data_IF_626344571720
#
_entry.id   IF_626344571720
#
_cell.length_a   1.000
_cell.length_b   1.000
_cell.length_c   1.000
_cell.angle_alpha   90.00
_cell.angle_beta   90.00
_cell.angle_gamma   90.00
#
_symmetry.space_group_name_H-M   'P 1'
#
loop_
_entity.id
_entity.type
_entity.pdbx_description
1 polymer ?
#
# COMPACT_ATOMS: atom_id res chain seq x y z
N UNK A 1 -5.49 17.71 8.47
CA UNK A 1 -4.87 18.68 7.56
C UNK A 1 -4.11 17.22 6.25
N UNK A 2 -4.97 17.10 5.34
CA UNK A 2 -4.02 16.09 4.23
C UNK A 2 -2.64 16.79 3.74
N UNK A 3 -1.62 15.54 3.56
CA UNK A 3 -0.22 16.32 3.34
C UNK A 3 -0.26 16.92 2.18
N UNK A 4 0.40 17.86 1.58
CA UNK A 4 0.56 17.93 0.03
C UNK A 4 1.11 17.08 -0.75
N UNK A 5 0.17 16.69 -1.97
CA UNK A 5 0.36 15.74 -2.82
C UNK A 5 1.90 16.26 -3.36
N UNK A 6 3.30 16.40 -3.00
CA UNK A 6 4.50 16.32 -3.58
C UNK A 6 4.85 15.23 -4.91
N UNK A 7 6.17 15.52 -5.69
CA UNK A 7 6.38 14.97 -6.58
C UNK A 7 7.48 13.91 -5.70
N UNK A 8 7.58 13.68 -4.70
CA UNK A 8 8.74 12.98 -3.87
C UNK A 8 7.12 11.74 -3.30
N UNK A 9 6.07 12.32 -2.84
CA UNK A 9 5.45 11.32 -2.26
C UNK A 9 4.77 10.68 -3.77
N UNK A 10 4.47 11.09 -5.18
CA UNK A 10 3.98 10.23 -6.04
C UNK A 10 5.43 9.56 -6.32
N UNK A 11 6.35 9.91 -6.68
CA UNK A 11 7.71 8.87 -6.67
C UNK A 11 7.50 7.59 -5.80
N UNK A 12 7.49 8.04 -4.24
CA UNK A 12 7.39 6.88 -3.11
C UNK A 12 6.84 6.11 -3.69
N UNK A 13 5.10 6.16 -4.03
CA UNK A 13 4.10 5.65 -4.06
C UNK A 13 4.19 4.55 -4.87
N UNK A 14 4.67 5.34 -6.26
CA UNK A 14 4.63 4.34 -7.89
C UNK A 14 5.78 3.21 -7.15
N UNK A 15 6.81 4.04 -6.29
CA UNK A 15 7.84 2.87 -6.43
C UNK A 15 7.49 1.56 -5.55
N UNK A 16 6.70 1.59 -4.77
CA UNK A 16 5.75 0.45 -4.02
C UNK A 16 5.35 -0.26 -4.53
N UNK A 17 5.08 -0.15 -5.87
CA UNK A 17 4.65 -0.58 -6.84
C UNK A 17 5.65 -2.73 -7.11
N UNK A 18 7.19 -2.27 -6.46
CA UNK A 18 8.16 -3.07 -6.49
C UNK A 18 8.77 -3.81 -5.47
N UNK A 19 7.82 -2.98 -4.29
CA UNK A 19 8.28 -3.35 -2.99
C UNK A 19 7.45 -4.53 -2.57
N UNK A 20 7.35 -5.33 -1.81
CA UNK A 20 6.49 -6.20 -1.54
C UNK A 20 5.54 -5.99 -0.14
N UNK A 21 4.83 -5.06 -0.75
CA UNK A 21 3.92 -4.48 -0.08
C UNK A 21 2.72 -5.21 0.65
N UNK A 22 2.15 -5.53 1.93
CA UNK A 22 0.65 -6.02 2.10
C UNK A 22 0.08 -4.99 2.68
N UNK A 23 -0.06 -4.33 0.44
CA UNK A 23 -1.08 -3.48 0.36
C UNK A 23 -2.30 -4.03 -0.04
N UNK A 24 -4.00 -3.88 0.52
CA UNK A 24 -4.83 -4.67 -0.40
C UNK A 24 -4.71 -4.32 -1.87
N UNK A 25 -5.22 -5.74 -2.48
CA UNK A 25 -5.85 -5.59 -4.07
C UNK A 25 -6.01 -4.59 -4.78
N UNK A 26 -6.90 -3.59 -4.25
CA UNK A 26 -7.52 -2.36 -4.40
C UNK A 26 -6.09 -1.28 -4.68
N UNK A 27 -5.16 -1.23 -3.76
CA UNK A 27 -4.43 0.20 -3.43
C UNK A 27 -2.87 -0.58 -4.58
N UNK A 28 -3.20 -1.75 -4.47
CA UNK A 28 -2.21 -2.54 -5.75
C UNK A 28 -2.46 -2.13 -7.05
N UNK A 29 -3.66 -1.89 -7.64
CA UNK A 29 -3.84 -1.71 -8.73
C UNK A 29 -3.70 -0.35 -9.44
N UNK A 30 -4.19 0.61 -7.65
CA UNK A 30 -4.00 2.06 -7.91
C UNK A 30 -2.32 2.18 -8.20
N UNK A 31 -1.81 1.69 -7.44
CA UNK A 31 -0.29 1.80 -7.07
C UNK A 31 0.09 1.48 -9.01
N UNK A 32 0.03 0.31 -9.29
CA UNK A 32 0.04 0.09 -10.97
C UNK A 32 -0.12 0.51 -11.78
N UNK A 33 -1.28 1.32 -11.40
CA UNK A 33 -2.09 2.60 -12.89
C UNK A 33 -0.79 4.13 -12.23
N UNK A 34 -0.67 4.53 -11.49
CA UNK A 34 0.69 5.76 -10.82
C UNK A 34 1.84 5.46 -11.72
N UNK A 35 2.12 4.21 -11.51
CA UNK A 35 3.65 3.62 -12.29
C UNK A 35 3.60 3.63 -13.62
N UNK A 36 2.09 3.26 -14.48
CA UNK A 36 2.16 3.27 -15.74
C UNK A 36 2.30 4.61 -16.46
N UNK A 37 1.20 5.23 -15.56
CA UNK A 37 0.92 7.09 -15.76
C UNK A 37 2.53 7.42 -15.60
N UNK A 38 3.10 7.38 -15.10
CA UNK A 38 4.65 7.80 -14.88
C UNK A 38 5.64 7.55 -16.24
N UNK A 39 5.56 6.09 -15.98
CA UNK A 39 6.43 5.59 -17.63
C UNK A 39 6.17 5.83 -18.88
N UNK A 40 4.79 5.75 -18.94
CA UNK A 40 4.17 5.73 -20.22
C UNK A 40 4.38 7.73 -20.72
N UNK A 41 4.37 8.86 -20.00
CA UNK A 41 4.60 10.22 -19.76
C UNK A 41 6.13 9.92 -20.39
N UNK A 42 6.92 9.51 -19.68
CA UNK A 42 8.03 9.74 -20.27
C UNK A 42 9.03 8.35 -21.19
N UNK A 43 8.18 8.07 -21.84
CA UNK A 43 8.50 6.94 -23.07
C UNK A 43 9.05 7.56 -24.27
N UNK A 44 10.54 7.13 -24.56
CA UNK A 44 10.94 7.80 -25.53
C UNK A 44 12.30 8.29 -24.77
N UNK A 45 11.98 9.13 -23.85
CA UNK A 45 13.54 9.96 -22.72
C UNK A 45 14.02 8.61 -22.17
N UNK A 46 15.29 8.19 -22.98
CA UNK A 46 15.83 7.27 -22.54
C UNK A 46 16.72 7.50 -21.08
N UNK A 47 17.19 8.70 -20.55
CA UNK A 47 17.82 8.75 -19.04
C UNK A 47 16.44 8.93 -18.22
N UNK A 48 15.73 9.07 -18.39
CA UNK A 48 14.09 8.59 -17.45
C UNK A 48 13.96 7.59 -17.22
N UNK A 49 13.68 6.77 -18.69
CA UNK A 49 13.58 5.54 -18.53
C UNK A 49 14.55 3.99 -18.07
N UNK A 50 15.81 4.91 -17.87
CA UNK A 50 16.87 4.17 -17.41
C UNK A 50 16.51 4.28 -15.83
N UNK A 51 16.17 5.19 -15.41
CA UNK A 51 16.33 5.64 -13.92
C UNK A 51 15.21 4.69 -13.53
N UNK A 52 13.87 4.85 -14.52
CA UNK A 52 12.56 4.27 -13.91
C UNK A 52 13.01 2.62 -14.03
N UNK A 53 13.86 2.20 -14.64
CA UNK A 53 14.23 0.38 -14.73
C UNK A 53 14.86 0.52 -13.53
N UNK A 54 15.78 1.41 -12.91
CA UNK A 54 16.57 1.18 -11.86
C UNK A 54 16.06 0.89 -10.20
N UNK A 55 15.01 1.85 -10.75
CA UNK A 55 13.94 1.84 -9.25
C UNK A 55 13.36 0.47 -9.71
N UNK A 56 12.92 -0.44 -10.73
CA UNK A 56 12.33 -1.56 -11.21
C UNK A 56 13.31 -2.88 -10.11
N UNK A 57 14.46 -2.40 -11.13
CA UNK A 57 15.15 -3.07 -10.73
C UNK A 57 16.11 -3.18 -9.04
N UNK A 58 15.88 -2.36 -8.28
CA UNK A 58 16.12 -2.26 -6.97
C UNK A 58 15.10 -2.77 -5.93
N UNK A 59 14.22 -3.14 -6.38
CA UNK A 59 12.52 -2.92 -5.40
C UNK A 59 12.42 -2.29 -4.94
N UNK A 60 12.33 -0.96 -5.79
CA UNK A 60 11.70 0.14 -5.53
C UNK A 60 13.18 1.27 -4.40
N UNK A 61 14.15 0.44 -4.09
CA UNK A 61 15.13 1.37 -3.25
C UNK A 61 16.03 1.77 -3.96
N UNK A 62 16.14 2.73 -5.43
CA UNK A 62 16.77 3.00 -5.87
C UNK A 62 16.74 4.32 -5.53
N UNK A 63 16.79 4.82 -4.45
CA UNK A 63 16.43 6.46 -3.88
C UNK A 63 17.03 7.57 -5.08
N UNK A 64 18.57 7.55 -5.29
CA UNK A 64 19.13 8.28 -6.01
C UNK A 64 18.30 8.98 -7.54
N UNK A 65 17.50 7.41 -8.12
CA UNK A 65 16.89 7.04 -9.41
C UNK A 65 15.48 7.82 -9.00
N UNK A 66 15.26 7.71 -7.78
CA UNK A 66 13.49 8.53 -7.57
C UNK A 66 13.79 9.52 -7.52
N UNK A 67 14.48 10.32 -6.90
CA UNK A 67 15.37 11.50 -6.96
C UNK A 67 15.36 12.21 -8.11
N UNK A 68 15.44 11.27 -9.26
CA UNK A 68 16.04 12.26 -10.70
C UNK A 68 14.82 12.07 -11.08
N UNK A 69 13.77 10.87 -11.30
CA UNK A 69 12.54 11.19 -11.57
C UNK A 69 11.45 12.16 -10.58
N UNK A 70 11.65 12.50 -9.60
CA UNK A 70 11.27 13.67 -8.91
C UNK A 70 11.17 14.82 -9.51
N UNK A 71 12.65 15.08 -9.92
CA UNK A 71 13.37 16.50 -10.32
C UNK A 71 12.82 16.06 -11.79
N UNK A 72 12.77 15.07 -12.67
CA UNK A 72 12.00 15.49 -14.09
C UNK A 72 10.29 15.93 -13.94
N UNK A 73 9.19 14.72 -13.19
CA UNK A 73 8.36 15.03 -12.23
C UNK A 73 8.20 16.47 -12.76
N UNK A 74 8.80 17.35 -11.76
CA UNK A 74 8.53 18.70 -11.63
C UNK A 74 8.26 19.31 -12.34
N UNK A 75 9.84 19.28 -13.20
CA UNK A 75 10.06 20.20 -14.58
C UNK A 75 8.62 19.84 -15.28
N UNK A 76 7.85 18.96 -15.43
CA UNK A 76 6.95 18.11 -16.61
C UNK A 76 5.28 18.95 -15.58
N UNK A 77 5.42 18.91 -14.40
CA UNK A 77 4.43 19.68 -13.65
C UNK A 77 3.79 21.05 -14.15
N UNK A 78 5.18 21.79 -14.32
CA UNK A 78 5.31 22.97 -15.17
C UNK A 78 4.47 22.96 -16.25
N UNK A 79 4.82 22.49 -16.99
CA UNK A 79 4.45 22.59 -18.57
C UNK A 79 3.06 21.67 -18.70
N UNK A 80 2.49 20.59 -17.70
CA UNK A 80 1.20 20.15 -17.90
C UNK A 80 0.71 19.70 -16.81
N UNK A 81 -0.48 20.52 -16.33
CA UNK A 81 -1.04 20.99 -15.06
C UNK A 81 -2.19 19.62 -15.32
N UNK A 82 -2.79 19.28 -16.29
CA UNK A 82 -3.69 18.34 -16.23
C UNK A 82 -3.01 16.80 -16.25
N UNK A 83 -1.80 17.02 -16.48
CA UNK A 83 -0.92 15.02 -15.85
C UNK A 83 -0.84 15.49 -14.36
N UNK A 84 -0.40 16.47 -14.06
CA UNK A 84 -0.20 16.55 -12.50
C UNK A 84 -1.41 16.86 -11.41
N UNK A 85 -2.82 16.56 -12.25
CA UNK A 85 -4.00 16.50 -11.40
C UNK A 85 -4.54 15.15 -11.47
N UNK A 86 -4.08 14.63 -12.83
CA UNK A 86 -4.13 12.85 -12.91
C UNK A 86 -3.32 12.49 -11.89
N UNK A 87 -2.17 12.54 -12.09
CA UNK A 87 -1.17 11.75 -10.97
C UNK A 87 -1.55 11.81 -9.25
N UNK A 88 -2.34 13.51 -9.25
CA UNK A 88 -2.88 13.78 -7.88
C UNK A 88 -4.36 12.81 -7.48
N UNK A 89 -4.41 13.10 -8.57
CA UNK A 89 -6.03 11.91 -8.09
C UNK A 89 -5.92 10.87 -8.18
N UNK A 90 -5.05 10.02 -8.67
CA UNK A 90 -4.67 8.23 -8.27
C UNK A 90 -3.88 8.77 -6.88
N UNK A 91 -2.98 9.63 -6.86
CA UNK A 91 -2.71 9.11 -5.00
C UNK A 91 -3.68 9.95 -4.15
N UNK A 92 -4.48 10.63 -4.43
CA UNK A 92 -5.63 10.46 -3.44
C UNK A 92 -6.33 9.08 -3.38
N UNK A 93 -6.65 8.79 -4.30
CA UNK A 93 -7.80 7.23 -4.55
C UNK A 93 -6.69 6.42 -3.98
N UNK A 94 -5.09 6.37 -3.57
CA UNK A 94 -4.15 5.17 -2.94
C UNK A 94 -4.42 5.51 -1.38
N UNK A 95 -4.23 6.78 -1.08
CA UNK A 95 -4.20 7.61 0.04
C UNK A 95 -5.46 7.33 0.93
N UNK A 96 -6.79 7.01 0.20
CA UNK A 96 -8.11 6.84 0.96
C UNK A 96 -8.56 5.14 0.67
N UNK A 97 -7.69 4.60 -0.51
CA UNK A 97 -7.73 3.14 -0.07
C UNK A 97 -6.45 2.24 0.81
N UNK A 98 -6.12 3.26 1.72
CA UNK A 98 -4.79 2.93 2.47
C UNK A 98 -5.96 1.98 3.86
N UNK A 99 -5.18 1.03 4.02
CA UNK A 99 -5.78 -0.51 4.19
C UNK A 99 -7.17 -0.31 4.95
N UNK A 100 -8.48 -0.59 5.00
CA UNK A 100 -8.89 -1.80 5.92
C UNK A 100 -7.76 -1.82 6.90
N UNK A 101 -8.02 -1.89 7.59
CA UNK A 101 -6.57 -2.38 8.84
C UNK A 101 -7.67 -3.64 8.96
N UNK A 102 -6.74 -4.73 8.37
CA UNK A 102 -7.18 -5.98 8.47
C UNK A 102 -6.08 -6.74 9.75
N UNK A 103 -7.05 -6.17 11.04
CA UNK A 103 -6.02 -6.16 12.06
C UNK A 103 -6.60 -8.27 12.07
N UNK A 104 -5.31 -9.15 11.88
CA UNK A 104 -5.41 -10.49 12.07
C UNK A 104 -4.75 -10.72 13.41
N UNK A 105 -5.85 -10.83 14.46
CA UNK A 105 -5.59 -11.21 16.07
C UNK A 105 -4.56 -12.40 16.50
N UNK A 106 -5.11 -13.30 15.11
CA UNK A 106 -4.41 -14.89 15.60
C UNK A 106 -4.32 -15.19 14.08
N UNK A 107 -3.23 -15.63 14.08
CA UNK A 107 -2.49 -16.07 12.46
C UNK A 107 -1.83 -17.25 12.46
N UNK A 108 -1.85 -18.66 12.47
CA UNK A 108 -0.95 -19.62 11.50
C UNK A 108 -0.52 -20.22 13.14
N UNK A 109 -1.57 -20.64 13.85
CA UNK A 109 -1.18 -21.49 15.20
C UNK A 109 -1.75 -22.58 14.84
N UNK A 110 -0.42 -23.51 15.03
CA UNK A 110 -0.55 -24.96 14.86
C UNK A 110 -0.54 -25.52 16.36
N UNK A 111 -1.87 -26.34 16.89
CA UNK A 111 -1.31 -27.14 18.17
C UNK A 111 -2.13 -28.30 18.22
N UNK A 112 -1.19 -29.24 18.50
CA UNK A 112 -1.92 -30.82 18.81
C UNK A 112 -2.60 -31.03 20.07
N UNK A 113 -2.86 -29.49 20.52
CA UNK A 113 -3.71 -29.27 21.67
C UNK A 113 -5.09 -28.29 21.91
N UNK A 114 -6.09 -28.38 22.60
CA UNK A 114 -7.04 -27.48 22.75
C UNK A 114 -6.89 -26.22 23.11
N UNK A 115 -7.60 -25.35 21.99
CA UNK A 115 -7.64 -23.61 22.80
C UNK A 115 -8.34 -23.38 23.37
N UNK A 116 -8.45 -22.51 24.47
CA UNK A 116 -8.98 -22.13 25.54
C UNK A 116 -8.96 -20.67 26.28
N UNK A 117 -9.88 -20.11 25.60
CA UNK A 117 -9.75 -18.83 25.73
C UNK A 117 -10.98 -18.23 26.98
N UNK A 118 -10.48 -17.68 28.18
CA UNK A 118 -11.82 -16.95 29.00
C UNK A 118 -12.61 -16.17 28.60
N UNK A 119 -11.83 -14.65 28.25
CA UNK A 119 -12.60 -14.04 27.89
C UNK A 119 -11.84 -13.07 26.28
N UNK A 120 -12.33 -13.04 24.76
CA UNK A 120 -12.39 -12.69 23.93
C UNK A 120 -12.57 -11.43 23.58
N UNK A 121 -12.33 -10.16 23.91
CA UNK A 121 -12.30 -8.92 23.65
C UNK A 121 -11.72 -8.05 23.14
N UNK A 122 -12.34 -7.30 21.87
CA UNK A 122 -12.11 -6.86 20.57
C UNK A 122 -12.37 -5.62 20.74
N UNK A 123 -11.94 -4.06 20.86
CA UNK A 123 -11.82 -2.90 20.84
C UNK A 123 -11.37 -2.37 19.32
N UNK A 124 -12.20 -1.69 18.70
CA UNK A 124 -11.96 -1.09 17.18
C UNK A 124 -12.21 0.04 17.35
N UNK A 125 -10.87 0.23 16.83
CA UNK A 125 -10.68 1.94 16.53
C UNK A 125 -10.76 2.43 15.23
N UNK A 126 -11.86 2.38 14.49
CA UNK A 126 -11.80 2.61 13.13
C UNK A 126 -12.70 1.94 12.24
N UNK A 127 -12.69 2.25 10.88
CA UNK A 127 -13.17 1.57 9.97
C UNK A 127 -12.64 0.32 9.08
N UNK A 128 -11.97 -0.38 10.13
CA UNK A 128 -11.35 -1.76 9.50
C UNK A 128 -12.39 -3.10 9.66
N UNK A 129 -11.55 -3.87 8.62
CA UNK A 129 -12.67 -4.98 7.99
C UNK A 129 -11.66 -5.94 9.65
N UNK A 130 -11.99 -6.62 10.38
CA UNK A 130 -11.90 -7.31 11.44
C UNK A 130 -11.73 -8.95 10.92
N UNK A 131 -10.42 -9.28 11.11
CA UNK A 131 -10.63 -10.75 10.94
C UNK A 131 -10.35 -11.91 11.98
N UNK A 132 -11.20 -13.04 12.63
CA UNK A 132 -10.45 -13.50 14.12
C UNK A 132 -10.48 -14.79 13.26
N UNK A 133 -9.31 -15.63 13.99
CA UNK A 133 -9.11 -16.85 13.83
C UNK A 133 -8.96 -17.49 12.03
N UNK A 134 -7.75 -16.77 11.51
CA UNK A 134 -7.63 -17.34 10.68
C UNK A 134 -6.53 -18.34 10.29
N UNK A 135 -6.32 -19.32 9.39
CA UNK A 135 -5.49 -20.54 9.80
C UNK A 135 -5.09 -21.16 10.92
N UNK A 136 -6.26 -21.50 11.94
CA UNK A 136 -5.82 -22.25 13.29
C UNK A 136 -6.51 -23.33 13.25
N UNK A 137 -5.35 -24.30 13.06
CA UNK A 137 -4.99 -25.93 13.40
C UNK A 137 -5.34 -26.25 15.02
N UNK A 138 -6.74 -27.12 15.66
CA UNK A 138 -6.55 -27.22 16.89
C UNK A 138 -7.31 -28.19 17.32
N UNK A 139 -7.23 -29.22 18.18
CA UNK A 139 -8.14 -30.20 18.61
C UNK A 139 -9.28 -30.08 18.89
N UNK A 140 -9.57 -28.80 19.55
CA UNK A 140 -10.73 -28.20 20.29
C UNK A 140 -10.65 -26.68 20.13
N UNK A 141 -11.49 -26.26 20.15
CA UNK A 141 -11.82 -24.93 19.98
C UNK A 141 -12.74 -24.35 21.21
N UNK A 142 -12.66 -23.90 22.55
CA UNK A 142 -13.44 -23.27 23.66
C UNK A 142 -13.40 -21.73 24.12
N UNK A 143 -14.61 -21.29 24.17
CA UNK A 143 -14.78 -19.82 24.27
C UNK A 143 -15.71 -19.28 25.22
N UNK A 144 -15.54 -18.77 26.29
CA UNK A 144 -16.57 -18.55 27.10
C UNK A 144 -17.39 -17.42 27.02
N UNK A 145 -16.55 -16.00 26.74
CA UNK A 145 -17.13 -14.61 26.15
C UNK A 145 -16.83 -14.18 25.30
N UNK A 146 -17.39 -14.12 24.22
CA UNK A 146 -16.91 -13.66 23.01
C UNK A 146 -17.95 -11.96 22.50
N UNK A 147 -17.06 -10.76 23.04
CA UNK A 147 -17.71 -9.56 22.99
C UNK A 147 -17.56 -8.63 21.63
N UNK A 148 -17.99 -8.24 20.91
CA UNK A 148 -17.52 -7.31 19.62
C UNK A 148 -18.34 -6.21 19.62
N UNK A 149 -17.74 -4.98 19.87
CA UNK A 149 -18.36 -3.36 20.48
C UNK A 149 -17.62 -2.60 19.08
N UNK A 150 -18.60 -2.27 18.03
CA UNK A 150 -18.17 -1.09 17.25
C UNK A 150 -18.32 -0.15 17.74
#
# INVERSE_FOLDING_TARGET
MTEPITTALIVGLAAQKFAESAAGKTAEKLIEQLWTAIANRFKGRKKTEENLAAIAAAKGNALDAQRKIETVLEAEFVEDEDFRAELAAIVTEIQKAEPERVQQMLVGIKTSKGIKAKDVRQEATGAADQQLLVDVEAESLEFDNLTQKQ
#
